data_IF_694871842697
#
_entry.id   IF_694871842697
#
_cell.length_a   1.000
_cell.length_b   1.000
_cell.length_c   1.000
_cell.angle_alpha   90.00
_cell.angle_beta   90.00
_cell.angle_gamma   90.00
#
_symmetry.space_group_name_H-M   'P 1'
#
loop_
_entity.id
_entity.type
_entity.pdbx_description
1 polymer ?
#
# COMPACT_ATOMS: atom_id res chain seq x y z
N UNK A 1 -1.94 -18.39 31.15
CA UNK A 1 -2.81 -19.11 29.44
C UNK A 1 -3.80 -17.63 29.13
N UNK A 2 -2.93 -16.50 28.38
CA UNK A 2 -3.40 -15.18 28.16
C UNK A 2 -4.45 -15.83 27.08
N UNK A 3 -5.62 -15.33 27.02
CA UNK A 3 -6.87 -15.55 25.90
C UNK A 3 -6.02 -14.94 24.70
N UNK A 4 -5.44 -15.02 23.54
CA UNK A 4 -5.12 -14.37 22.53
C UNK A 4 -6.37 -13.59 21.70
N UNK A 5 -6.40 -12.12 21.75
CA UNK A 5 -7.66 -11.30 21.54
C UNK A 5 -7.55 -11.81 19.96
N UNK A 6 -8.88 -12.21 19.67
CA UNK A 6 -9.34 -12.36 18.36
C UNK A 6 -9.20 -10.98 17.91
N UNK A 7 -8.30 -10.90 16.77
CA UNK A 7 -7.87 -9.86 15.77
C UNK A 7 -9.16 -9.64 15.05
N UNK A 8 -10.59 -8.87 15.28
CA UNK A 8 -11.93 -9.21 14.68
C UNK A 8 -11.89 -9.56 12.81
N UNK A 9 -12.07 -10.22 12.68
CA UNK A 9 -11.59 -11.26 11.60
C UNK A 9 -11.77 -10.59 9.69
N UNK A 10 -11.74 -8.99 10.01
CA UNK A 10 -12.85 -8.96 9.21
C UNK A 10 -12.07 -7.25 8.26
N UNK A 11 -10.76 -7.31 8.35
CA UNK A 11 -9.72 -6.17 7.98
C UNK A 11 -8.82 -7.04 7.03
N UNK A 12 -8.38 -6.11 5.83
CA UNK A 12 -7.64 -6.91 4.40
C UNK A 12 -6.33 -6.93 5.83
N UNK A 13 -5.28 -7.58 5.41
CA UNK A 13 -3.64 -7.48 5.64
C UNK A 13 -3.27 -6.00 5.10
N UNK A 14 -3.30 -5.32 3.74
CA UNK A 14 -3.11 -4.65 3.20
C UNK A 14 -3.54 -4.09 2.23
N UNK A 15 -3.89 -2.87 1.72
CA UNK A 15 -4.34 -1.98 1.19
C UNK A 15 -3.35 -0.78 0.19
N UNK A 16 -3.93 -1.50 -1.58
CA UNK A 16 -3.37 -0.54 -2.66
C UNK A 16 -3.76 0.90 -3.06
N UNK A 17 -2.79 1.70 -2.85
CA UNK A 17 -3.30 3.61 -3.16
C UNK A 17 -2.34 3.08 -4.35
N UNK A 18 -2.89 3.51 -5.28
CA UNK A 18 -2.69 4.03 -6.44
C UNK A 18 -2.60 4.98 -7.43
N UNK A 19 -2.06 5.93 -8.74
CA UNK A 19 -3.17 6.55 -9.29
C UNK A 19 -3.61 5.28 -10.57
N UNK A 20 -5.17 6.42 -10.30
CA UNK A 20 -5.75 5.34 -11.39
C UNK A 20 -5.38 6.34 -12.65
N UNK A 21 -5.44 5.97 -13.90
CA UNK A 21 -5.48 6.34 -15.53
C UNK A 21 -6.73 7.16 -16.00
N UNK A 22 -6.59 8.17 -16.34
CA UNK A 22 -7.60 8.64 -16.51
C UNK A 22 -8.86 7.24 -17.59
N UNK A 23 -9.95 7.22 -17.97
CA UNK A 23 -11.18 6.79 -18.19
C UNK A 23 -10.98 6.75 -19.91
N UNK A 24 -10.98 6.31 -20.83
CA UNK A 24 -10.87 6.63 -22.21
C UNK A 24 -10.13 6.37 -22.87
N UNK A 25 -8.55 5.70 -23.08
CA UNK A 25 -7.10 5.57 -23.91
C UNK A 25 -6.68 3.91 -23.41
N UNK A 26 -6.47 3.29 -24.75
CA UNK A 26 -5.33 2.20 -24.52
C UNK A 26 -4.85 2.00 -23.51
N UNK A 27 -3.68 3.06 -23.47
CA UNK A 27 -3.05 2.96 -22.24
C UNK A 27 -3.41 2.72 -20.85
N UNK A 28 -5.26 3.09 -20.38
CA UNK A 28 -5.62 3.20 -19.33
C UNK A 28 -5.73 1.88 -18.98
N UNK A 29 -6.40 0.73 -19.71
CA UNK A 29 -6.51 -0.46 -19.45
C UNK A 29 -5.09 -1.42 -18.84
N UNK A 30 -3.89 -0.85 -19.59
CA UNK A 30 -2.70 -1.48 -19.50
C UNK A 30 -2.18 -1.21 -18.50
N UNK A 31 -2.19 0.12 -17.84
CA UNK A 31 -1.62 0.83 -16.53
C UNK A 31 -2.45 -0.15 -14.90
N UNK A 32 -3.72 -0.04 -15.10
CA UNK A 32 -4.62 -0.85 -13.90
C UNK A 32 -4.46 -2.60 -14.15
N UNK A 33 -4.17 -3.31 -15.23
CA UNK A 33 -3.54 -4.24 -15.35
C UNK A 33 -2.12 -4.47 -14.63
N UNK A 34 -1.54 -3.88 -15.00
CA UNK A 34 0.28 -3.92 -14.31
C UNK A 34 -0.15 -3.50 -12.68
N UNK A 35 -1.34 -2.99 -11.82
CA UNK A 35 -1.01 -2.62 -11.01
C UNK A 35 -2.29 -4.17 -10.44
N UNK A 36 -3.43 -4.92 -10.55
CA UNK A 36 -4.12 -5.86 -10.29
C UNK A 36 -3.33 -7.10 -10.79
N UNK A 37 -1.78 -7.26 -11.45
CA UNK A 37 -0.80 -8.70 -11.63
C UNK A 37 -0.17 -7.97 -10.47
N UNK A 38 0.59 -7.02 -9.65
CA UNK A 38 1.32 -6.49 -8.29
C UNK A 38 0.52 -7.10 -7.22
N UNK A 39 -1.14 -6.83 -7.18
CA UNK A 39 -2.16 -7.20 -6.38
C UNK A 39 -2.15 -8.26 -5.88
N UNK A 40 -2.15 -8.89 -7.45
CA UNK A 40 -2.13 -10.94 -7.09
C UNK A 40 -1.01 -11.55 -6.90
N UNK A 41 -0.32 -10.91 -7.06
CA UNK A 41 1.87 -11.72 -6.55
C UNK A 41 1.45 -11.10 -5.17
N UNK A 42 1.63 -9.66 -4.93
CA UNK A 42 1.79 -9.97 -3.46
C UNK A 42 0.49 -10.41 -2.76
N UNK A 43 -0.71 -10.13 -2.61
CA UNK A 43 -1.92 -11.38 -2.17
C UNK A 43 -1.45 -12.83 -1.89
N UNK A 44 -0.93 -13.17 -3.29
CA UNK A 44 0.09 -14.80 -3.50
C UNK A 44 0.85 -14.76 -2.16
N UNK A 45 1.63 -14.06 -2.11
CA UNK A 45 3.58 -14.39 -1.70
C UNK A 45 3.14 -14.09 0.03
N UNK A 46 1.89 -13.05 0.60
CA UNK A 46 1.33 -12.73 1.75
C UNK A 46 0.71 -13.94 2.28
N UNK A 47 -0.25 -15.07 1.51
CA UNK A 47 -0.58 -16.07 1.90
C UNK A 47 0.04 -17.32 2.52
N UNK A 48 1.51 -17.02 1.44
CA UNK A 48 2.46 -18.07 2.55
C UNK A 48 3.08 -17.65 3.39
N UNK A 49 2.88 -16.73 3.96
CA UNK A 49 3.97 -16.05 4.92
C UNK A 49 2.90 -15.99 6.09
N UNK A 50 1.78 -15.68 6.11
CA UNK A 50 0.72 -15.29 7.40
C UNK A 50 -0.39 -16.28 6.86
N UNK A 51 -0.52 -17.41 8.72
CA UNK A 51 -1.41 -17.88 8.46
C UNK A 51 -2.87 -17.22 8.61
N UNK A 52 -4.27 -17.73 7.54
CA UNK A 52 -5.31 -17.25 7.90
C UNK A 52 -6.57 -17.85 7.21
N UNK A 53 -7.36 -17.62 8.26
CA UNK A 53 -8.77 -18.59 8.79
C UNK A 53 -9.62 -18.83 7.44
N UNK A 54 -10.22 -20.57 7.72
CA UNK A 54 -10.75 -20.69 6.21
C UNK A 54 -11.76 -19.83 5.80
N UNK A 55 -11.99 -19.82 4.78
CA UNK A 55 -13.15 -18.75 5.06
C UNK A 55 -13.11 -16.94 4.07
N UNK A 56 -11.95 -16.32 4.83
CA UNK A 56 -11.46 -15.19 4.92
C UNK A 56 -11.23 -14.58 3.53
N UNK A 57 -11.60 -13.64 3.43
CA UNK A 57 -11.92 -12.59 1.88
C UNK A 57 -10.45 -12.22 1.62
N UNK A 58 -10.33 -11.92 0.41
CA UNK A 58 -9.03 -11.47 -0.06
C UNK A 58 -8.00 -10.73 0.90
N UNK A 59 -6.63 -11.53 1.32
CA UNK A 59 -5.92 -10.74 1.39
C UNK A 59 -5.55 -9.21 1.69
N UNK A 60 -5.83 -8.45 0.51
CA UNK A 60 -5.70 -7.40 -0.14
C UNK A 60 -6.63 -6.81 -0.19
N UNK A 61 -7.25 -5.24 -0.64
CA UNK A 61 -8.18 -4.33 -1.11
C UNK A 61 -7.34 -3.35 -2.00
N UNK A 62 -8.09 -3.06 -3.30
CA UNK A 62 -7.34 -2.18 -4.09
C UNK A 62 -8.72 -1.89 -4.69
N UNK A 63 -8.15 -0.19 -5.16
CA UNK A 63 -9.88 0.40 -5.47
C UNK A 63 -10.04 0.37 -6.75
N UNK A 64 -9.54 -0.16 -7.75
CA UNK A 64 -9.50 -0.37 -9.11
C UNK A 64 -10.12 -1.32 -9.78
N UNK A 65 -11.42 -2.23 -9.13
CA UNK A 65 -12.18 -3.29 -9.77
C UNK A 65 -13.91 -2.82 -9.55
N UNK A 66 -14.08 -2.02 -8.68
CA UNK A 66 -15.50 -1.72 -8.28
C UNK A 66 -16.04 -0.32 -8.46
N UNK A 67 -15.27 1.08 -8.65
CA UNK A 67 -15.61 1.87 -8.92
C UNK A 67 -15.08 3.07 -10.25
N UNK A 68 -15.42 3.07 -11.27
CA UNK A 68 -15.36 3.61 -12.07
C UNK A 68 -16.05 5.02 -12.11
N UNK A 69 -17.17 5.07 -11.06
CA UNK A 69 -17.82 6.70 -10.81
C UNK A 69 -16.93 7.63 -10.05
N UNK A 70 -15.59 7.20 -9.31
CA UNK A 70 -15.22 8.24 -8.78
C UNK A 70 -15.52 8.27 -7.34
N UNK A 71 -16.85 7.68 -6.95
CA UNK A 71 -17.44 8.24 -5.68
C UNK A 71 -16.78 7.37 -4.36
N UNK A 72 -16.61 8.05 -3.25
CA UNK A 72 -15.88 7.26 -1.60
C UNK A 72 -17.22 6.18 -1.37
N UNK A 73 -17.13 5.12 -1.71
CA UNK A 73 -17.85 3.73 -1.07
C UNK A 73 -17.40 3.32 0.21
N UNK A 74 -18.69 3.06 0.61
CA UNK A 74 -18.63 2.54 2.17
C UNK A 74 -18.12 1.26 2.38
N UNK A 75 -17.58 0.03 0.92
CA UNK A 75 -17.01 -0.89 0.95
C UNK A 75 -15.24 0.09 1.10
N UNK A 76 -14.57 0.91 0.90
CA UNK A 76 -13.80 1.20 0.29
C UNK A 76 -13.28 2.35 1.67
N UNK A 77 -14.20 3.00 2.13
CA UNK A 77 -14.22 3.80 4.03
C UNK A 77 -13.90 2.61 4.51
N UNK A 78 -14.45 1.52 4.79
CA UNK A 78 -14.35 0.02 6.00
C UNK A 78 -13.26 -0.17 5.15
N UNK A 79 -12.77 -0.62 4.30
CA UNK A 79 -11.40 -1.29 3.63
C UNK A 79 -9.74 -0.52 3.90
N UNK A 80 -10.43 0.73 3.70
CA UNK A 80 -8.92 2.06 4.52
C UNK A 80 -9.30 1.87 5.94
N UNK A 81 -10.17 2.07 6.82
CA UNK A 81 -10.59 2.01 7.81
C UNK A 81 -10.05 1.20 8.63
N UNK A 82 -10.18 -0.54 7.77
CA UNK A 82 -9.65 -1.71 8.64
C UNK A 82 -8.76 -2.21 8.37
N UNK A 83 -7.59 -1.68 7.20
CA UNK A 83 -6.44 -2.74 6.37
C UNK A 83 -5.52 -2.46 7.61
N UNK A 84 -4.61 -3.58 7.31
CA UNK A 84 -3.09 -3.49 8.84
C UNK A 84 -2.61 -2.52 7.65
N UNK A 85 -1.95 -2.73 6.53
CA UNK A 85 -0.58 -1.68 5.90
C UNK A 85 -1.19 -1.23 4.70
N UNK A 86 -0.92 -0.26 4.59
CA UNK A 86 -0.63 1.42 3.30
C UNK A 86 0.10 0.87 2.40
N UNK A 87 -0.08 0.55 0.82
CA UNK A 87 0.49 0.07 0.11
C UNK A 87 0.78 0.97 -0.53
N UNK A 88 1.37 2.31 -0.67
CA UNK A 88 1.55 3.28 -1.40
C UNK A 88 2.42 3.08 -3.03
N UNK A 89 1.46 2.84 -4.15
CA UNK A 89 2.12 2.60 -5.21
C UNK A 89 3.32 4.47 -6.06
N UNK A 90 4.21 4.78 -5.61
CA UNK A 90 4.57 6.24 -5.95
C UNK A 90 5.25 6.00 -7.25
N UNK A 91 3.90 7.11 -7.80
CA UNK A 91 4.90 7.38 -9.53
C UNK A 91 4.45 9.27 -9.20
N UNK A 92 4.38 9.82 -10.85
CA UNK A 92 4.06 10.93 -10.78
C UNK A 92 2.88 11.25 -11.07
N UNK A 93 1.72 10.63 -10.86
CA UNK A 93 0.36 11.10 -11.30
C UNK A 93 -0.27 10.32 -9.43
N UNK A 94 0.27 9.88 -9.24
CA UNK A 94 -0.16 9.46 -7.83
C UNK A 94 0.41 11.06 -6.43
N UNK A 95 1.08 11.60 -6.95
CA UNK A 95 1.92 12.84 -5.92
C UNK A 95 1.00 14.10 -6.34
N UNK A 96 -0.11 14.37 -7.19
CA UNK A 96 -0.63 15.03 -7.29
C UNK A 96 -2.14 14.63 -7.37
N UNK A 97 -2.31 13.33 -6.75
CA UNK A 97 -3.73 12.90 -7.05
C UNK A 97 -4.60 13.20 -5.61
N UNK A 98 -5.34 13.85 -5.74
CA UNK A 98 -6.15 14.57 -4.53
C UNK A 98 -7.05 12.65 -4.08
N UNK A 99 -7.08 12.10 -4.80
CA UNK A 99 -8.05 10.94 -4.24
C UNK A 99 -6.67 9.95 -3.78
N UNK A 100 -5.56 9.78 -4.02
CA UNK A 100 -4.16 9.37 -3.47
C UNK A 100 -3.97 10.20 -1.99
N UNK A 101 -4.09 11.46 -2.09
CA UNK A 101 -4.19 12.38 -0.85
C UNK A 101 -5.30 12.41 0.08
N UNK A 102 -6.10 11.82 -0.52
CA UNK A 102 -7.28 10.98 0.73
C UNK A 102 -7.53 10.12 1.42
N UNK A 103 -7.08 9.25 0.41
CA UNK A 103 -6.53 7.44 1.20
C UNK A 103 -5.33 8.21 1.99
N UNK A 104 -4.66 8.30 1.65
CA UNK A 104 -3.13 8.89 2.62
C UNK A 104 -3.50 9.28 3.89
N UNK A 105 -4.23 10.93 4.00
CA UNK A 105 -4.72 11.17 5.30
C UNK A 105 -6.13 10.45 5.93
N UNK A 106 -6.26 9.40 5.31
CA UNK A 106 -7.83 8.71 5.71
C UNK A 106 -6.74 7.12 6.70
N UNK A 107 -5.89 6.70 6.19
CA UNK A 107 -5.13 5.91 7.17
C UNK A 107 -3.97 6.64 7.62
N UNK A 108 -3.53 7.51 7.82
CA UNK A 108 -2.37 8.34 8.78
C UNK A 108 -2.88 8.97 9.98
N UNK A 109 -4.25 8.82 10.20
CA UNK A 109 -5.06 9.11 11.36
C UNK A 109 -5.35 7.83 12.16
N UNK A 110 -4.92 6.45 11.87
CA UNK A 110 -5.10 5.28 12.57
C UNK A 110 -3.72 5.24 13.58
N UNK A 111 -4.12 4.53 14.75
CA UNK A 111 -2.91 4.41 15.75
C UNK A 111 -2.33 3.05 15.35
N UNK A 112 -0.67 2.94 15.23
CA UNK A 112 -0.01 1.97 15.35
C UNK A 112 0.60 1.48 16.82
N UNK A 113 -0.10 0.41 16.58
CA UNK A 113 0.46 -0.47 18.54
C UNK A 113 1.02 -1.47 18.17
N UNK A 114 1.65 -1.84 19.47
CA UNK A 114 2.40 -2.96 19.94
C UNK A 114 1.71 -4.41 19.91
N UNK A 115 1.85 -5.59 19.37
CA UNK A 115 0.96 -6.18 20.25
C UNK A 115 1.59 -6.80 21.78
N UNK A 116 2.46 -6.82 21.96
CA UNK A 116 3.29 -6.47 23.46
C UNK A 116 2.77 -5.66 24.08
N UNK A 117 1.44 -4.56 23.79
CA UNK A 117 0.80 -3.53 24.51
C UNK A 117 1.89 -2.10 24.95
N UNK A 118 3.32 -2.34 24.45
CA UNK A 118 4.14 -1.04 24.58
C UNK A 118 4.00 0.03 23.45
N UNK A 119 4.30 0.97 23.96
CA UNK A 119 3.59 2.19 22.90
C UNK A 119 4.93 2.80 22.06
N UNK A 120 4.47 1.97 20.64
CA UNK A 120 5.49 2.72 19.42
C UNK A 120 5.53 4.19 18.87
N UNK A 121 6.41 5.29 19.45
CA UNK A 121 6.50 6.79 19.00
C UNK A 121 7.06 6.10 17.84
N UNK A 122 6.56 6.72 16.59
CA UNK A 122 7.36 6.98 15.41
C UNK A 122 7.50 5.52 14.42
N UNK A 123 6.23 4.89 14.68
CA UNK A 123 6.14 3.71 13.59
C UNK A 123 4.91 4.03 12.58
N UNK A 124 5.11 3.56 11.45
CA UNK A 124 4.09 3.62 10.19
C UNK A 124 3.76 2.52 9.92
N UNK A 125 2.37 2.35 9.72
CA UNK A 125 2.33 0.96 8.60
C UNK A 125 1.87 1.28 7.30
N UNK A 126 2.48 2.58 6.96
CA UNK A 126 2.85 2.77 5.47
C UNK A 126 4.26 2.23 4.81
N UNK A 127 3.75 1.72 3.53
CA UNK A 127 4.75 1.17 2.59
C UNK A 127 4.82 1.74 1.08
N UNK A 128 5.50 2.93 1.34
CA UNK A 128 5.46 3.61 0.16
C UNK A 128 6.40 3.15 -0.78
N UNK A 129 6.03 2.36 -1.90
CA UNK A 129 6.61 1.85 -3.14
C UNK A 129 7.08 2.97 -4.16
N UNK A 130 8.67 2.55 -4.77
CA UNK A 130 8.51 3.13 -5.87
C UNK A 130 8.34 2.35 -6.94
N UNK A 131 7.27 2.87 -7.96
CA UNK A 131 6.32 2.15 -8.68
C UNK A 131 6.68 2.93 -10.20
N UNK A 132 6.97 3.90 -10.15
CA UNK A 132 7.96 4.60 -11.65
C UNK A 132 8.60 5.71 -11.11
N UNK A 133 10.14 6.34 -11.41
CA UNK A 133 10.79 6.73 -10.91
C UNK A 133 10.28 8.10 -11.03
N UNK A 134 10.33 9.25 -10.23
CA UNK A 134 10.62 10.66 -9.66
C UNK A 134 12.18 11.56 -9.81
N UNK A 135 11.84 12.13 -10.50
CA UNK A 135 12.91 12.87 -10.88
C UNK A 135 13.51 13.72 -9.60
N UNK A 136 12.74 14.28 -9.02
CA UNK A 136 13.03 15.50 -8.14
C UNK A 136 11.90 15.14 -6.75
N UNK A 137 13.14 14.83 -5.83
CA UNK A 137 12.39 14.94 -4.28
C UNK A 137 12.06 15.89 -3.69
N UNK A 138 12.34 16.64 -4.13
CA UNK A 138 12.12 18.06 -3.25
C UNK A 138 10.47 18.28 -3.65
N UNK A 139 10.07 17.71 -4.93
CA UNK A 139 8.71 17.91 -5.16
C UNK A 139 7.41 17.26 -4.67
N UNK A 140 8.07 16.06 -3.63
CA UNK A 140 7.21 15.31 -3.29
C UNK A 140 6.39 15.97 -2.07
N UNK A 141 4.64 15.66 -1.28
CA UNK A 141 4.28 16.33 -0.66
C UNK A 141 5.05 15.86 0.45
N UNK A 142 4.79 16.44 1.46
CA UNK A 142 5.53 16.68 3.11
C UNK A 142 4.93 14.99 3.66
N UNK A 143 3.66 14.93 3.74
CA UNK A 143 3.23 13.92 3.72
C UNK A 143 3.69 12.33 3.60
N UNK A 144 4.24 12.12 2.27
CA UNK A 144 5.04 11.23 1.78
C UNK A 144 6.85 11.27 2.00
N UNK A 145 7.22 12.15 2.50
CA UNK A 145 8.61 13.16 2.57
C UNK A 145 8.45 12.29 4.18
N UNK A 146 7.87 12.27 4.99
CA UNK A 146 7.64 12.00 6.40
C UNK A 146 7.87 10.70 6.68
N UNK A 147 7.13 9.82 5.75
CA UNK A 147 7.09 8.04 5.78
C UNK A 147 8.59 7.27 4.83
N UNK A 148 9.18 6.97 6.02
CA UNK A 148 10.36 5.69 5.33
C UNK A 148 9.50 4.98 3.86
N UNK A 149 10.49 4.89 2.74
CA UNK A 149 10.30 4.17 1.95
C UNK A 149 10.52 3.05 1.86
N UNK A 150 9.54 1.70 1.10
CA UNK A 150 10.25 0.72 1.34
C UNK A 150 11.20 0.40 0.24
N UNK A 151 12.50 0.14 0.93
CA UNK A 151 13.73 -0.63 0.60
C UNK A 151 13.49 -2.20 1.09
N UNK A 152 14.15 -2.93 -0.62
CA UNK A 152 14.07 -3.82 -0.26
C UNK A 152 15.28 -4.13 0.14
N UNK A 153 15.50 -5.24 1.41
CA UNK A 153 17.24 -5.18 2.05
C UNK A 153 17.18 -7.07 1.29
N UNK A 154 18.86 -7.46 1.69
CA UNK A 154 19.44 -8.35 1.58
C UNK A 154 18.94 -8.98 0.08
N UNK A 155 18.65 -8.07 -1.10
CA UNK A 155 18.81 -8.45 -2.61
C UNK A 155 20.16 -7.94 -3.30
N UNK A 156 20.28 -8.90 -4.44
CA UNK A 156 21.92 -8.39 -4.96
C UNK A 156 21.53 -6.63 -5.52
N UNK A 157 22.44 -6.28 -5.51
CA UNK A 157 22.88 -4.53 -5.95
C UNK A 157 22.45 -4.66 -7.16
N UNK A 158 22.52 -5.33 -7.98
CA UNK A 158 22.27 -4.71 -9.53
C UNK A 158 20.34 -4.76 -9.65
N UNK A 159 19.51 -5.69 -8.79
CA UNK A 159 18.33 -5.65 -8.48
C UNK A 159 17.58 -4.30 -7.92
N UNK A 160 18.77 -4.04 -7.06
CA UNK A 160 18.28 -3.35 -6.10
C UNK A 160 18.65 -1.63 -6.99
N UNK A 161 19.87 -1.26 -7.97
CA UNK A 161 19.93 -0.17 -8.70
C UNK A 161 18.59 -0.50 -9.64
N UNK A 162 18.01 -1.61 -10.26
CA UNK A 162 16.95 -1.17 -11.22
C UNK A 162 15.85 -0.75 -10.50
N UNK A 163 15.82 -1.27 -9.28
CA UNK A 163 14.46 -0.90 -8.48
C UNK A 163 14.63 0.80 -8.17
N UNK A 164 15.47 0.72 -7.37
CA UNK A 164 16.16 2.60 -7.49
C UNK A 164 15.60 3.33 -8.54
N UNK A 165 16.29 2.91 -9.85
CA UNK A 165 16.05 3.97 -11.29
C UNK A 165 14.65 3.54 -11.87
N UNK A 166 14.32 2.20 -12.23
CA UNK A 166 13.21 1.89 -13.01
C UNK A 166 11.91 1.94 -12.62
N UNK A 167 11.99 1.59 -10.80
CA UNK A 167 10.85 1.45 -10.29
C UNK A 167 10.32 -0.21 -10.20
N UNK A 168 9.12 -0.47 -10.08
CA UNK A 168 8.60 -2.01 -10.12
C UNK A 168 8.13 -1.85 -11.45
N UNK A 169 7.29 -0.76 -12.05
CA UNK A 169 6.87 -0.73 -13.34
C UNK A 169 8.24 -1.17 -14.28
N UNK A 170 9.01 -0.28 -14.19
CA UNK A 170 10.05 -0.24 -15.28
C UNK A 170 11.11 -2.09 -15.04
N UNK A 171 10.98 -2.68 -13.89
CA UNK A 171 11.18 -3.75 -13.91
C UNK A 171 10.05 -5.01 -14.95
N UNK A 172 9.22 -4.51 -14.44
CA UNK A 172 7.90 -5.30 -15.49
C UNK A 172 8.08 -5.07 -17.08
N UNK A 173 8.15 -3.96 -17.38
CA UNK A 173 8.25 -3.39 -18.55
C UNK A 173 9.23 -4.13 -19.37
N UNK A 174 10.51 -4.20 -18.73
CA UNK A 174 12.01 -4.32 -19.79
C UNK A 174 12.28 -5.64 -19.57
N UNK A 175 10.72 -6.91 -19.10
CA UNK A 175 10.95 -8.02 -18.60
C UNK A 175 12.05 -9.07 -17.56
N UNK A 176 12.20 -8.18 -16.52
CA UNK A 176 13.02 -8.37 -15.58
C UNK A 176 12.09 -8.56 -14.13
N UNK A 177 11.26 -9.79 -15.32
CA UNK A 177 10.31 -10.67 -13.60
C UNK A 177 11.02 -11.28 -12.38
N UNK A 178 11.95 -11.70 -12.68
CA UNK A 178 12.76 -12.29 -11.92
C UNK A 178 13.52 -11.07 -10.65
N UNK A 179 13.62 -10.37 -11.29
CA UNK A 179 13.89 -8.91 -10.21
C UNK A 179 12.71 -8.39 -9.35
N UNK A 180 11.32 -8.39 -10.65
CA UNK A 180 10.12 -8.01 -10.46
C UNK A 180 9.75 -8.61 -9.28
N UNK A 181 9.82 -9.95 -9.19
CA UNK A 181 9.19 -10.98 -7.64
C UNK A 181 10.30 -10.62 -7.25
N UNK A 182 11.14 -10.98 -6.88
CA UNK A 182 12.28 -10.91 -5.52
C UNK A 182 11.81 -9.34 -4.96
N UNK A 183 11.88 -8.47 -5.61
CA UNK A 183 11.21 -6.79 -4.63
C UNK A 183 9.95 -7.36 -4.08
N UNK A 184 8.89 -7.52 -4.82
CA UNK A 184 7.62 -7.91 -3.97
C UNK A 184 7.28 -9.18 -2.90
N UNK A 185 8.18 -9.92 -3.40
CA UNK A 185 8.35 -10.87 -2.12
C UNK A 185 9.19 -10.22 -1.10
N UNK A 186 10.32 -9.30 -1.29
CA UNK A 186 10.72 -8.41 -0.19
C UNK A 186 9.71 -7.74 0.79
N UNK A 187 8.30 -7.26 -0.44
CA UNK A 187 7.83 -6.29 0.46
C UNK A 187 6.87 -7.54 1.08
N UNK A 188 6.43 -8.29 0.71
CA UNK A 188 5.64 -9.34 1.65
C UNK A 188 6.00 -9.05 2.86
N UNK A 189 7.55 -10.33 2.83
CA UNK A 189 7.81 -10.35 4.18
C UNK A 189 8.18 -9.28 5.07
N UNK A 190 8.29 -8.09 4.40
CA UNK A 190 8.30 -7.23 5.56
C UNK A 190 7.05 -6.30 6.11
N UNK A 191 5.51 -6.68 5.18
CA UNK A 191 4.43 -6.75 5.56
C UNK A 191 4.16 -7.97 6.76
N UNK A 192 4.56 -9.21 6.61
CA UNK A 192 4.41 -9.84 7.30
C UNK A 192 4.74 -9.83 8.96
N UNK A 193 6.19 -9.25 8.85
CA UNK A 193 7.13 -9.08 9.94
C UNK A 193 6.14 -8.00 10.57
N UNK A 194 5.90 -7.01 9.70
CA UNK A 194 5.05 -5.77 11.09
C UNK A 194 3.86 -6.35 11.03
N UNK A 195 2.72 -7.27 10.92
CA UNK A 195 1.66 -7.94 10.99
C UNK A 195 2.01 -9.13 12.72
N UNK A 196 3.15 -9.80 12.32
CA UNK A 196 3.46 -10.29 13.64
C UNK A 196 3.94 -9.58 14.80
N UNK A 197 4.27 -8.49 14.96
CA UNK A 197 4.30 -7.51 15.93
C UNK A 197 3.68 -6.44 16.05
N UNK A 198 2.97 -5.62 15.30
CA UNK A 198 2.04 -4.65 15.21
C UNK A 198 0.73 -4.64 14.69
N UNK A 199 -0.33 -4.08 15.08
CA UNK A 199 -1.42 -3.79 14.91
C UNK A 199 -2.06 -2.61 14.43
N UNK A 200 -3.15 -2.39 13.88
CA UNK A 200 -3.32 -0.73 13.00
C UNK A 200 -5.03 -0.86 13.73
N UNK A 201 -4.91 0.14 14.46
CA UNK A 201 -6.38 0.12 15.12
C UNK A 201 -7.31 0.98 13.84
N UNK A 202 -8.30 -0.46 14.29
CA UNK A 202 -10.01 -0.18 12.86
C UNK A 202 -10.15 1.63 13.54
N UNK A 203 -10.93 2.04 12.24
CA UNK A 203 -11.21 3.87 12.51
C UNK A 203 -12.49 4.00 11.37
N UNK A 204 -13.28 4.07 11.83
CA UNK A 204 -14.57 4.21 11.49
C UNK A 204 -14.23 5.68 10.43
N UNK A 205 -14.84 5.62 9.18
CA UNK A 205 -14.40 6.77 8.13
C UNK A 205 -15.56 7.31 7.60
N UNK A 206 -15.61 9.15 7.63
CA UNK A 206 -16.89 9.81 6.64
C UNK A 206 -15.97 10.33 5.75
N UNK A 207 -16.30 10.21 4.21
CA UNK A 207 -16.22 10.75 3.35
C UNK A 207 -15.77 12.45 3.17
N UNK A 208 -16.70 13.35 4.72
CA UNK A 208 -16.74 14.28 4.41
C UNK A 208 -15.71 15.17 5.80
N UNK A 209 -15.27 14.01 6.40
CA UNK A 209 -13.88 14.43 7.35
C UNK A 209 -12.63 14.18 6.34
N UNK A 210 -12.42 13.59 4.97
CA UNK A 210 -11.47 13.56 4.50
C UNK A 210 -10.69 14.97 4.03
N UNK A 211 -9.48 15.21 3.64
CA UNK A 211 -8.75 16.02 2.86
C UNK A 211 -7.72 14.90 2.31
N UNK A 212 -7.49 16.19 0.73
CA UNK A 212 -5.64 16.13 0.72
C UNK A 212 -4.52 16.40 1.28
N UNK A 213 -3.95 15.09 1.85
CA UNK A 213 -2.57 15.35 2.50
C UNK A 213 -1.18 15.15 1.41
N UNK A 214 -1.87 15.68 0.41
CA UNK A 214 -0.79 16.31 -0.68
C UNK A 214 -0.80 17.83 -0.85
N UNK A 215 -2.01 18.20 -0.74
CA UNK A 215 -2.36 19.53 -0.41
C UNK A 215 -2.16 20.17 0.78
N UNK A 216 -1.77 19.82 2.26
CA UNK A 216 -1.55 20.32 3.08
C UNK A 216 -0.17 20.77 2.94
N UNK A 217 0.02 22.52 3.78
CA UNK A 217 0.66 23.31 3.80
C UNK A 217 2.29 22.60 4.28
N UNK A 218 3.58 23.11 3.52
CA UNK A 218 4.54 22.59 4.63
C UNK A 218 4.66 22.79 6.04
#
# INVERSE_FOLDING_TARGET
>A
MGVRQEVNGNGHLFFVSYSHSPTGGSWSYDADQNVRDFFELLSYNLSQLVPRTVGAEDPGFMDGLLNPGGEWTNELLQAIGTCQVFVALINPPYVTSEWCGMEWYAFARRQVRLQSGEDTANRTAFMPVIWAPWQRTEELPKAIRDVQRFNPDNLPQDILGHYRHDGLLGLYQTGRRDAYGAVVWRLAQKIALFLDSHVVEPRVLKREDLRDAFQEAP
#
